data_IF_299947541544
#
_entry.id   IF_299947541544
#
_cell.length_a   1.000
_cell.length_b   1.000
_cell.length_c   1.000
_cell.angle_alpha   90.00
_cell.angle_beta   90.00
_cell.angle_gamma   90.00
#
_symmetry.space_group_name_H-M   'P 1'
#
loop_
_entity.id
_entity.type
_entity.pdbx_description
1 polymer ?
#
# COMPACT_ATOMS: atom_id res chain seq x y z
N UNK A 1 -2.69 3.18 40.43
CA UNK A 1 -1.56 3.12 39.36
C UNK A 1 -1.41 4.24 38.37
N UNK A 2 -0.93 5.20 39.24
CA UNK A 2 -0.38 6.47 38.31
C UNK A 2 0.75 6.48 37.80
N UNK A 3 0.73 5.97 36.52
CA UNK A 3 1.82 6.51 35.93
C UNK A 3 2.04 8.15 35.76
N UNK A 4 3.23 8.52 36.29
CA UNK A 4 3.30 10.08 36.31
C UNK A 4 3.04 10.43 34.46
N UNK A 5 2.20 11.31 34.45
CA UNK A 5 1.78 11.66 33.16
C UNK A 5 3.40 12.77 33.25
N UNK A 6 3.72 13.46 33.97
CA UNK A 6 5.13 13.87 33.64
C UNK A 6 6.41 12.70 33.10
N UNK A 7 6.32 11.59 33.14
CA UNK A 7 7.58 10.27 32.48
C UNK A 7 7.17 10.45 31.57
N UNK A 8 5.54 10.46 30.71
CA UNK A 8 5.15 10.32 29.63
C UNK A 8 5.11 11.71 28.94
N UNK A 9 5.45 12.79 29.43
CA UNK A 9 5.59 13.96 29.11
C UNK A 9 7.05 14.03 28.66
N UNK A 10 7.63 13.60 29.17
CA UNK A 10 9.10 13.91 29.20
C UNK A 10 10.12 12.96 28.36
N UNK A 11 9.26 11.97 27.67
CA UNK A 11 9.97 11.04 26.71
C UNK A 11 9.37 11.61 25.49
N UNK A 12 8.13 12.55 24.89
CA UNK A 12 7.63 13.31 23.91
C UNK A 12 9.16 13.89 23.37
N UNK A 13 10.34 13.40 23.28
CA UNK A 13 10.66 13.77 21.95
C UNK A 13 9.82 13.95 21.24
N UNK A 14 9.23 15.19 20.63
CA UNK A 14 9.25 15.59 19.62
C UNK A 14 10.27 15.42 18.29
N UNK A 15 10.41 14.36 18.06
CA UNK A 15 10.87 14.41 16.85
C UNK A 15 10.40 15.03 15.34
N UNK A 16 10.85 16.44 15.66
CA UNK A 16 10.57 17.04 14.51
C UNK A 16 11.36 16.98 13.44
N UNK A 17 10.82 16.18 12.56
CA UNK A 17 11.72 15.27 12.11
C UNK A 17 12.05 16.87 10.62
N UNK A 18 13.08 16.88 10.42
CA UNK A 18 13.31 17.87 9.28
C UNK A 18 12.44 17.44 7.82
N UNK A 19 12.18 18.37 7.33
CA UNK A 19 11.43 18.00 5.82
C UNK A 19 12.34 16.75 5.27
N UNK A 20 13.88 16.10 5.13
CA UNK A 20 14.20 15.24 4.56
C UNK A 20 13.91 14.29 5.28
N UNK A 21 14.03 14.03 6.28
CA UNK A 21 14.00 12.67 7.77
C UNK A 21 12.68 12.27 7.32
N UNK A 22 11.62 13.12 6.97
CA UNK A 22 9.83 13.02 7.00
C UNK A 22 9.91 12.42 5.51
N UNK A 23 10.58 12.44 4.67
CA UNK A 23 10.52 11.84 3.13
C UNK A 23 11.28 10.69 3.62
N UNK A 24 12.26 10.62 3.97
CA UNK A 24 12.93 9.28 4.27
C UNK A 24 12.12 8.37 4.85
N UNK A 25 11.67 8.38 6.44
CA UNK A 25 10.50 7.79 6.94
C UNK A 25 9.77 7.73 6.14
N UNK A 26 8.70 8.21 4.88
CA UNK A 26 7.59 8.14 4.73
C UNK A 26 8.31 7.29 3.48
N UNK A 27 9.57 7.04 2.67
CA UNK A 27 10.00 6.09 1.98
C UNK A 27 9.99 4.25 3.17
N UNK A 28 10.09 4.50 3.81
CA UNK A 28 10.49 2.95 4.68
C UNK A 28 9.22 2.90 4.86
N UNK A 29 8.25 3.99 5.48
CA UNK A 29 6.65 3.44 6.23
C UNK A 29 6.00 2.69 4.91
N UNK A 30 6.24 3.88 3.47
CA UNK A 30 5.76 3.08 2.51
C UNK A 30 6.04 1.59 1.93
N UNK A 31 7.38 1.28 2.06
CA UNK A 31 8.14 -0.20 1.56
C UNK A 31 7.18 -1.15 3.16
N UNK A 32 7.60 -0.76 3.83
CA UNK A 32 6.79 -1.52 5.02
C UNK A 32 5.09 -2.07 4.66
N UNK A 33 4.70 -1.16 4.65
CA UNK A 33 3.06 -1.37 3.80
C UNK A 33 3.23 -1.88 2.87
N UNK A 34 4.05 -2.05 1.56
CA UNK A 34 4.03 -2.83 0.58
C UNK A 34 3.84 -4.11 0.94
N UNK A 35 5.57 -4.43 1.44
CA UNK A 35 5.39 -5.74 1.98
C UNK A 35 4.43 -6.47 3.09
N UNK A 36 3.54 -5.52 3.79
CA UNK A 36 2.26 -5.90 4.53
C UNK A 36 1.33 -6.53 3.26
N UNK A 37 0.89 -5.24 2.61
CA UNK A 37 -0.31 -5.25 1.34
C UNK A 37 0.02 -6.69 0.64
N UNK A 38 1.39 -6.98 0.27
CA UNK A 38 1.99 -8.05 -0.58
C UNK A 38 1.46 -9.41 0.05
N UNK A 39 2.14 -9.38 0.97
CA UNK A 39 1.60 -10.88 1.86
C UNK A 39 0.29 -11.02 2.04
N UNK A 40 -0.30 -9.94 2.45
CA UNK A 40 -2.05 -10.17 2.56
C UNK A 40 -2.54 -10.71 1.10
N UNK A 41 -2.47 -10.22 0.39
CA UNK A 41 -2.89 -10.74 -0.61
C UNK A 41 -2.24 -11.92 -1.08
N UNK A 42 -1.39 -12.24 -0.82
CA UNK A 42 -0.54 -13.82 -0.87
C UNK A 42 -1.28 -14.77 0.17
N UNK A 43 -1.66 -14.59 1.38
CA UNK A 43 -2.79 -15.27 1.99
C UNK A 43 -4.14 -15.36 1.46
N UNK A 44 -4.59 -14.33 0.62
CA UNK A 44 -5.70 -14.21 -0.23
C UNK A 44 -5.84 -15.29 -1.21
N UNK A 45 -4.53 -15.21 -2.08
CA UNK A 45 -4.78 -16.47 -2.89
C UNK A 45 -4.14 -18.16 -2.49
N UNK A 46 -3.75 -17.95 -0.66
CA UNK A 46 -3.47 -19.26 -0.48
C UNK A 46 -4.68 -19.75 0.58
N UNK A 47 -6.16 -19.04 0.44
CA UNK A 47 -6.95 -18.74 0.94
C UNK A 47 -6.97 -19.14 2.60
N UNK A 48 -5.75 -18.43 3.11
CA UNK A 48 -5.58 -18.33 4.44
C UNK A 48 -5.99 -16.63 4.74
N UNK A 49 -6.39 -15.86 4.17
CA UNK A 49 -7.59 -14.64 4.11
C UNK A 49 -8.51 -14.52 3.25
N UNK A 50 -10.24 -14.32 3.87
CA UNK A 50 -11.34 -14.71 3.06
C UNK A 50 -11.12 -13.22 2.61
N UNK A 51 -12.00 -12.89 1.16
CA UNK A 51 -12.18 -11.77 0.28
C UNK A 51 -13.08 -11.08 1.29
N UNK A 52 -13.90 -11.33 2.21
CA UNK A 52 -14.82 -10.14 3.19
C UNK A 52 -13.43 -9.68 3.92
N UNK A 53 -12.09 -9.93 4.19
CA UNK A 53 -11.35 -8.97 4.64
C UNK A 53 -10.90 -7.91 3.77
N UNK A 54 -10.76 -8.12 2.64
CA UNK A 54 -10.37 -6.80 1.28
C UNK A 54 -11.70 -5.94 1.66
N UNK A 55 -12.40 -4.95 2.66
CA UNK A 55 -13.46 -4.54 2.69
C UNK A 55 -14.24 -4.33 1.19
N UNK A 56 -15.67 -3.89 1.67
CA UNK A 56 -16.19 -3.86 0.13
C UNK A 56 -16.17 -2.29 -0.36
N UNK A 57 -16.89 -1.11 -1.26
CA UNK A 57 -17.07 -0.26 -1.57
C UNK A 57 -17.63 0.09 -0.15
N UNK A 58 -18.62 -0.29 -0.19
CA UNK A 58 -19.30 -0.20 1.37
C UNK A 58 -18.44 0.23 2.77
N UNK A 59 -17.20 -0.78 2.92
CA UNK A 59 -16.38 -0.65 4.25
C UNK A 59 -15.53 0.85 3.46
N UNK A 60 -15.01 0.66 2.26
CA UNK A 60 -13.82 1.86 2.39
C UNK A 60 -14.77 3.08 2.36
N UNK A 61 -16.02 3.44 1.92
CA UNK A 61 -16.45 4.62 2.53
C UNK A 61 -17.15 5.33 3.72
N UNK A 62 -17.22 3.91 4.50
CA UNK A 62 -17.02 4.09 6.37
C UNK A 62 -16.04 4.59 6.54
N UNK A 63 -14.68 3.59 6.18
CA UNK A 63 -13.46 4.08 6.82
C UNK A 63 -13.05 5.72 6.36
N UNK A 64 -13.64 6.03 5.10
CA UNK A 64 -13.20 7.64 4.51
C UNK A 64 -14.31 8.49 5.34
N UNK A 65 -14.63 7.78 5.79
CA UNK A 65 -15.67 9.37 6.45
C UNK A 65 -15.35 8.80 8.05
N UNK A 66 -15.15 7.93 8.46
CA UNK A 66 -14.02 7.67 10.02
C UNK A 66 -13.12 8.46 9.67
N UNK A 67 -11.34 8.05 9.36
CA UNK A 67 -10.70 8.85 9.19
C UNK A 67 -11.27 10.26 8.75
N UNK A 68 -11.73 10.63 8.25
CA UNK A 68 -11.99 12.35 8.01
C UNK A 68 -12.63 12.70 9.26
N UNK A 69 -13.73 12.36 9.91
CA UNK A 69 -13.65 12.83 11.13
C UNK A 69 -13.13 12.99 12.38
N UNK A 70 -12.18 11.80 12.25
CA UNK A 70 -10.40 11.49 13.49
C UNK A 70 -9.64 12.79 12.79
N UNK A 71 -9.54 13.24 11.49
CA UNK A 71 -9.03 14.95 11.27
C UNK A 71 -7.77 14.35 10.26
N UNK A 72 -7.80 15.73 9.68
CA UNK A 72 -6.50 15.70 8.34
C UNK A 72 -5.55 14.05 8.11
N UNK A 73 -4.43 14.43 9.21
CA UNK A 73 -3.70 13.13 9.10
C UNK A 73 -4.10 12.04 9.08
N UNK A 74 -5.04 11.36 9.98
CA UNK A 74 -5.66 10.09 9.42
C UNK A 74 -6.53 9.67 7.85
N UNK A 75 -7.17 10.85 7.57
CA UNK A 75 -7.46 10.75 6.35
C UNK A 75 -6.92 10.96 5.41
N UNK A 76 -5.52 11.78 5.25
CA UNK A 76 -4.62 11.43 4.59
C UNK A 76 -3.60 10.14 4.33
N UNK A 77 -3.50 10.00 5.38
CA UNK A 77 -2.88 7.77 5.71
C UNK A 77 -3.67 7.12 5.28
N UNK A 78 -4.90 7.46 5.56
CA UNK A 78 -5.99 6.56 4.77
C UNK A 78 -6.02 6.75 3.31
N UNK A 79 -6.01 7.65 2.86
CA UNK A 79 -5.88 7.98 1.05
C UNK A 79 -4.83 7.55 0.45
N UNK A 80 -3.57 7.74 1.01
CA UNK A 80 -2.39 6.50 0.84
C UNK A 80 -2.55 5.56 0.94
N UNK A 81 -2.68 4.74 2.06
CA UNK A 81 -3.20 3.80 2.29
C UNK A 81 -4.11 2.97 0.89
N UNK A 82 -4.71 3.58 0.91
CA UNK A 82 -5.99 3.28 -0.50
C UNK A 82 -5.43 3.29 -2.48
N UNK A 83 -4.04 4.60 -1.97
CA UNK A 83 -3.39 4.60 -3.56
C UNK A 83 -2.63 3.79 -3.40
N UNK A 84 -1.66 3.03 -2.42
CA UNK A 84 -1.14 2.08 -2.77
C UNK A 84 -1.42 0.78 -2.83
N UNK A 85 -3.06 0.66 -2.19
CA UNK A 85 -3.50 -0.68 -2.90
C UNK A 85 -3.79 -0.73 -4.06
N UNK A 86 -4.27 0.61 -4.60
CA UNK A 86 -5.09 0.07 -5.91
C UNK A 86 -3.71 -0.21 -7.04
N UNK A 87 -2.65 1.07 -6.66
CA UNK A 87 -1.20 0.50 -7.41
C UNK A 87 -0.64 -0.49 -7.16
N UNK A 88 -0.59 -1.80 -6.10
CA UNK A 88 -0.54 -2.88 -6.04
C UNK A 88 -1.33 -4.12 -7.04
N UNK A 89 -2.52 -3.58 -6.67
CA UNK A 89 -3.47 -4.32 -7.66
C UNK A 89 -2.74 -4.17 -9.03
N UNK A 90 -2.49 -2.64 -9.24
CA UNK A 90 -2.67 -2.38 -11.01
C UNK A 90 -1.48 -3.56 -11.48
N UNK A 91 -0.28 -2.99 -10.59
CA UNK A 91 1.19 -3.93 -10.42
C UNK A 91 1.26 -5.66 -10.69
N UNK A 92 -0.25 -6.41 -10.08
CA UNK A 92 -0.74 -7.49 -10.26
C UNK A 92 -0.64 -8.09 -11.46
N UNK A 93 0.26 -9.11 -11.99
CA UNK A 93 -0.17 -9.97 -13.35
C UNK A 93 -1.59 -10.29 -13.69
N UNK A 94 -2.72 -9.40 -13.48
CA UNK A 94 -4.21 -9.66 -13.64
C UNK A 94 -4.11 -9.54 -14.97
N UNK A 95 -4.81 -10.58 -16.24
CA UNK A 95 -5.17 -10.09 -17.44
C UNK A 95 -6.16 -8.86 -17.92
N UNK A 96 -6.75 -8.17 -17.21
CA UNK A 96 -7.94 -7.39 -17.28
C UNK A 96 -7.57 -5.91 -16.59
N UNK A 97 -6.04 -5.36 -16.56
CA UNK A 97 -5.41 -4.37 -16.07
C UNK A 97 -4.39 -4.24 -16.60
N UNK A 98 -4.35 -3.20 -17.31
CA UNK A 98 -2.75 -2.36 -17.95
C UNK A 98 -1.46 -2.56 -17.15
N UNK A 99 -1.97 -2.71 -16.20
CA UNK A 99 -0.69 -3.39 -15.02
C UNK A 99 -0.03 -4.25 -15.71
N UNK A 100 -0.59 -5.28 -16.02
CA UNK A 100 0.02 -6.44 -16.80
C UNK A 100 1.66 -5.88 -18.22
N UNK A 101 1.15 -4.98 -18.76
CA UNK A 101 1.95 -4.13 -19.45
C UNK A 101 2.97 -3.54 -18.63
N UNK A 102 2.63 -2.97 -17.71
CA UNK A 102 3.75 -1.76 -16.68
C UNK A 102 3.98 -2.68 -15.66
N UNK A 103 4.29 -3.55 -15.07
CA UNK A 103 5.02 -4.99 -14.27
C UNK A 103 5.91 -5.17 -15.43
N UNK A 104 5.69 -5.86 -16.90
CA UNK A 104 6.46 -5.94 -17.79
C UNK A 104 7.93 -5.22 -17.88
N UNK A 105 6.85 -3.61 -17.81
CA UNK A 105 8.09 -2.35 -18.20
C UNK A 105 8.82 -2.75 -16.92
N UNK A 106 8.17 -2.24 -15.78
CA UNK A 106 9.01 -2.05 -14.40
C UNK A 106 10.11 -3.26 -14.36
N UNK A 107 9.98 -5.00 -14.88
CA UNK A 107 10.38 -5.90 -14.43
C UNK A 107 11.59 -5.44 -16.06
N UNK A 108 11.35 -5.39 -17.00
CA UNK A 108 12.30 -4.54 -18.11
C UNK A 108 13.49 -3.37 -17.83
N UNK A 109 12.78 -2.47 -16.97
CA UNK A 109 13.65 -2.05 -16.48
C UNK A 109 14.67 -2.33 -15.54
N UNK A 110 14.06 -3.08 -14.40
CA UNK A 110 15.06 -3.16 -13.37
C UNK A 110 15.86 -4.51 -13.85
N UNK A 111 15.22 -5.35 -15.03
CA UNK A 111 15.91 -6.54 -15.61
C UNK A 111 17.23 -6.04 -16.51
N UNK A 112 17.45 -4.40 -17.19
CA UNK A 112 17.73 -4.15 -18.22
C UNK A 112 17.97 -4.93 -19.31
N UNK A 113 17.02 -5.73 -19.54
CA UNK A 113 16.90 -6.56 -20.67
C UNK A 113 15.83 -7.05 -21.20
N UNK A 114 15.26 -6.53 -22.58
CA UNK A 114 13.54 -6.65 -23.07
C UNK A 114 13.21 -8.36 -22.82
N UNK A 115 12.53 -8.78 -22.31
CA UNK A 115 11.78 -10.02 -22.13
C UNK A 115 11.09 -10.16 -23.39
N UNK A 116 11.62 -10.80 -24.36
CA UNK A 116 10.76 -10.96 -25.82
C UNK A 116 9.05 -10.85 -25.58
N UNK A 117 8.73 -10.54 -26.29
CA UNK A 117 7.43 -10.88 -26.74
C UNK A 117 6.59 -12.01 -27.73
N UNK A 118 6.52 -12.95 -26.73
CA UNK A 118 6.05 -14.04 -27.06
C UNK A 118 4.89 -14.94 -26.82
N UNK A 119 4.57 -14.12 -25.92
CA UNK A 119 2.65 -14.60 -25.32
C UNK A 119 1.80 -13.83 -25.48
N UNK A 120 1.80 -12.58 -26.63
CA UNK A 120 0.82 -11.70 -26.35
C UNK A 120 -0.53 -11.65 -27.68
N UNK A 121 -0.25 -13.23 -28.52
CA UNK A 121 -0.74 -13.38 -29.30
C UNK A 121 -1.95 -14.81 -29.37
N UNK A 122 -1.33 -15.34 -27.65
CA UNK A 122 -2.19 -16.37 -27.43
C UNK A 122 -3.54 -15.94 -26.70
N UNK A 123 -3.34 -14.95 -26.10
CA UNK A 123 -5.06 -14.28 -25.66
C UNK A 123 -5.73 -13.48 -26.69
N UNK A 124 -5.67 -13.10 -27.73
CA UNK A 124 -6.30 -12.73 -28.84
C UNK A 124 -7.06 -13.94 -29.95
N UNK A 125 -7.55 -14.80 -29.50
CA UNK A 125 -8.28 -15.91 -29.94
C UNK A 125 -8.80 -16.22 -28.70
#
# INVERSE_FOLDING_TARGET
MGYDEAIIKANLVEVKSTFTESILKSLIQTHNFFYLTLSTFKNLFTQKADLKDLGGPLTIAHMASSSFLEGLLPYIQFIGLISLNIGILNLLPIPLLDGGHLAYYFLEFIMGKPLSSKNMMISQS
#
